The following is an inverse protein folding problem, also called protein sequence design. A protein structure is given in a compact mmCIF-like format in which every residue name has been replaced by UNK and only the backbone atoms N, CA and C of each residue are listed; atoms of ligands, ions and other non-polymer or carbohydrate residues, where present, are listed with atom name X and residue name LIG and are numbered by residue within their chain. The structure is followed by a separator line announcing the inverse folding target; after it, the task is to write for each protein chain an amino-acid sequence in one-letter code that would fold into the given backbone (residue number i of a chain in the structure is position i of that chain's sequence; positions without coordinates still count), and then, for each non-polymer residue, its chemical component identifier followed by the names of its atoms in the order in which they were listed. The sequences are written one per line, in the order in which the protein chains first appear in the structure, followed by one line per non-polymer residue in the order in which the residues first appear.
data_IF_132710461937
#
_entry.id   IF_132710461937
#
_cell.length_a   1.000
_cell.length_b   1.000
_cell.length_c   1.000
_cell.angle_alpha   90.00
_cell.angle_beta   90.00
_cell.angle_gamma   90.00
#
_symmetry.space_group_name_H-M   'P 1'
#
loop_
_entity.id
_entity.type
_entity.pdbx_description
1 polymer ?
#
# COMPACT_ATOMS: atom_id res chain seq x y z
N UNK A 1 -9.82 6.78 -11.78
CA UNK A 1 -9.09 5.46 -11.13
C UNK A 1 -8.94 5.74 -9.78
N UNK A 2 -9.94 4.72 -9.16
CA UNK A 2 -10.05 4.64 -7.84
C UNK A 2 -8.94 3.33 -7.47
N UNK A 3 -8.17 3.55 -6.34
CA UNK A 3 -8.08 2.58 -5.47
C UNK A 3 -9.07 1.37 -4.69
N UNK A 4 -9.01 -0.05 -5.57
CA UNK A 4 -9.50 -0.59 -4.99
C UNK A 4 -8.98 -1.80 -4.43
N UNK A 5 -9.84 -2.83 -3.58
CA UNK A 5 -9.26 -4.12 -2.81
C UNK A 5 -9.06 -4.72 -4.20
N UNK A 6 -7.65 -5.92 -4.03
CA UNK A 6 -7.35 -6.31 -4.84
C UNK A 6 -6.54 -6.04 -6.16
N UNK A 7 -6.54 -3.91 -6.05
CA UNK A 7 -6.06 -3.84 -7.12
C UNK A 7 -4.40 -3.41 -7.10
N UNK A 8 -3.52 -2.83 -8.18
CA UNK A 8 -2.24 -3.53 -8.26
C UNK A 8 -1.91 -1.57 -7.67
N UNK A 9 -1.38 -1.06 -6.78
CA UNK A 9 -0.37 -0.10 -6.70
C UNK A 9 0.67 0.15 -6.42
N UNK A 10 1.38 1.14 -6.96
CA UNK A 10 2.86 1.26 -6.80
C UNK A 10 3.11 2.48 -5.45
N UNK A 11 3.90 2.09 -5.00
CA UNK A 11 4.17 2.91 -3.41
C UNK A 11 5.28 3.87 -3.67
N UNK A 12 4.92 5.46 -3.41
CA UNK A 12 5.48 7.03 -3.40
C UNK A 12 6.29 7.31 -2.04
N UNK A 13 6.27 6.48 -1.07
CA UNK A 13 6.69 6.34 0.07
C UNK A 13 8.20 6.37 0.12
N UNK A 14 9.18 7.07 0.15
CA UNK A 14 10.94 7.25 0.07
C UNK A 14 11.35 6.04 1.21
N UNK A 15 10.57 6.72 2.33
CA UNK A 15 10.96 5.60 3.44
C UNK A 15 10.59 3.84 3.37
N UNK A 16 10.06 4.21 2.75
CA UNK A 16 9.29 2.59 2.57
C UNK A 16 10.58 1.78 2.09
N UNK A 17 10.14 0.43 2.61
CA UNK A 17 11.22 -0.68 2.13
C UNK A 17 10.96 -1.00 0.19
N UNK A 18 9.51 -0.67 0.25
CA UNK A 18 8.92 -1.13 -1.12
C UNK A 18 9.07 0.55 -1.96
N UNK A 19 9.39 1.33 -1.69
CA UNK A 19 9.39 2.46 -2.85
C UNK A 19 9.41 2.23 -4.10
N UNK A 20 8.75 2.68 -5.22
CA UNK A 20 8.47 2.27 -6.39
C UNK A 20 8.77 0.52 -6.70
N UNK A 21 7.81 -0.23 -5.65
CA UNK A 21 7.49 -1.80 -6.05
C UNK A 21 5.93 -1.69 -5.99
N UNK A 22 5.68 -2.26 -6.61
CA UNK A 22 4.15 -2.72 -7.05
C UNK A 22 3.78 -3.81 -5.95
N UNK A 23 2.99 -3.39 -5.13
CA UNK A 23 1.64 -4.00 -4.27
C UNK A 23 0.27 -4.41 -4.18
N UNK A 24 0.15 -5.37 -3.50
CA UNK A 24 -1.91 -5.94 -3.88
C UNK A 24 -2.45 -5.56 -2.96
N UNK A 25 -3.65 -4.06 -3.25
CA UNK A 25 -4.27 -3.88 -2.25
C UNK A 25 -5.40 -4.53 -1.59
N UNK A 26 -4.92 -5.44 0.31
CA UNK A 26 -5.62 -6.25 1.15
C UNK A 26 -6.86 -5.62 1.50
N UNK A 27 -6.72 -4.48 1.77
CA UNK A 27 -7.89 -3.73 2.68
C UNK A 27 -7.63 -2.44 2.59
N UNK A 28 -8.68 -2.05 2.47
CA UNK A 28 -9.24 -0.23 2.49
C UNK A 28 -10.27 -0.45 4.13
N UNK A 29 -9.73 0.32 4.72
CA UNK A 29 -10.74 1.17 5.98
C UNK A 29 -11.12 2.46 5.86
N UNK A 30 -12.18 2.67 5.95
CA UNK A 30 -13.31 3.85 5.65
C UNK A 30 -13.14 4.45 6.33
N UNK A 31 -13.17 4.30 7.54
CA UNK A 31 -12.91 4.93 8.94
C UNK A 31 -12.27 6.64 8.84
N UNK A 32 -12.83 7.65 9.21
CA UNK A 32 -12.34 8.86 8.65
C UNK A 32 -11.61 9.46 9.46
N UNK A 33 -10.56 8.97 10.76
CA UNK A 33 -10.06 8.82 11.79
C UNK A 33 -8.74 8.37 11.11
N UNK A 34 -8.54 7.15 10.10
CA UNK A 34 -7.67 6.42 9.71
C UNK A 34 -6.64 7.36 8.86
N UNK A 35 -5.13 7.98 9.09
CA UNK A 35 -4.28 8.53 8.52
C UNK A 35 -4.16 7.41 7.75
N UNK A 36 -3.56 6.31 7.55
CA UNK A 36 -2.99 5.28 6.75
C UNK A 36 -4.24 4.24 6.50
N UNK A 37 -5.41 4.71 5.72
CA UNK A 37 -6.59 3.72 5.37
C UNK A 37 -5.88 2.44 4.07
N UNK A 38 -5.47 2.10 3.75
CA UNK A 38 -4.61 1.54 2.91
C UNK A 38 -3.83 0.28 3.24
N UNK A 39 -4.18 -0.91 3.38
CA UNK A 39 -3.25 -1.91 3.24
C UNK A 39 -2.93 -3.13 2.11
N UNK A 40 -1.64 -2.51 2.09
CA UNK A 40 -0.80 -3.49 0.74
C UNK A 40 -0.35 -4.47 1.05
N UNK A 41 -0.07 -5.49 0.33
CA UNK A 41 0.54 -6.76 0.74
C UNK A 41 1.30 -6.75 -0.69
N UNK A 42 2.76 -7.40 -0.58
CA UNK A 42 3.82 -7.74 -0.95
C UNK A 42 4.18 -9.09 -1.19
N UNK A 43 5.27 -9.90 -2.37
CA UNK A 43 5.52 -10.64 -2.44
C UNK A 43 6.79 -10.31 -1.35
N UNK A 44 7.72 -9.49 -1.17
CA UNK A 44 9.21 -9.71 -1.08
C UNK A 44 8.87 -9.25 0.74
N UNK A 45 9.22 -10.09 1.47
CA UNK A 45 8.91 -9.31 3.14
C UNK A 45 10.61 -8.69 3.04
N UNK A 46 10.52 -7.78 4.11
CA UNK A 46 11.23 -6.09 5.09
C UNK A 46 11.98 -6.65 5.75
N UNK A 47 13.08 -6.27 6.10
CA UNK A 47 14.53 -6.75 7.17
C UNK A 47 13.71 -7.20 8.47
N UNK A 48 12.48 -6.74 8.79
CA UNK A 48 11.56 -7.80 9.68
C UNK A 48 10.77 -8.75 9.25
N UNK A 49 11.03 -9.44 8.22
CA UNK A 49 10.19 -10.58 7.89
C UNK A 49 8.51 -9.82 7.81
N UNK A 50 8.49 -8.69 7.58
CA UNK A 50 6.90 -8.96 7.67
C UNK A 50 6.89 -8.15 5.58
N UNK A 51 5.43 -8.39 5.27
CA UNK A 51 5.11 -8.23 4.41
C UNK A 51 4.06 -7.81 4.05
N UNK A 52 3.50 -6.98 5.12
CA UNK A 52 2.10 -6.20 4.57
C UNK A 52 2.55 -4.62 5.24
N UNK A 53 1.93 -3.18 4.74
CA UNK A 53 1.79 -2.32 5.45
C UNK A 53 0.97 -1.62 5.16
N UNK A 54 0.80 -0.34 5.96
CA UNK A 54 -0.25 0.59 5.76
C UNK A 54 0.22 1.74 5.25
N UNK A 55 -0.62 2.76 4.27
CA UNK A 55 -0.35 3.78 3.05
C UNK A 55 -1.39 4.70 3.02
N UNK A 56 -1.05 5.62 3.29
CA UNK A 56 -2.00 7.42 2.82
C UNK A 56 -2.39 6.98 1.26
N UNK A 57 -3.62 7.25 0.80
CA UNK A 57 -4.14 7.87 -0.77
C UNK A 57 -3.22 8.54 -1.46
N UNK A 58 -2.40 9.37 -0.87
CA UNK A 58 -1.66 10.40 -1.31
C UNK A 58 -0.44 9.79 -1.79
N UNK A 59 0.29 8.44 -0.81
CA UNK A 59 1.65 7.71 -1.07
C UNK A 59 1.32 6.74 -2.17
N UNK A 60 0.20 6.40 -2.54
CA UNK A 60 0.13 5.31 -3.80
C UNK A 60 -0.54 5.41 -4.75
N UNK A 61 0.15 5.23 -5.89
CA UNK A 61 -0.26 5.68 -7.71
C UNK A 61 -0.81 4.16 -7.75
N UNK A 62 -2.04 4.09 -8.62
CA UNK A 62 -2.83 2.85 -9.59
C UNK A 62 -1.87 2.83 -10.51
N UNK A 63 -1.54 1.07 -10.28
CA UNK A 63 -0.95 0.82 -11.73
C UNK A 63 -1.79 -0.02 -12.55
N UNK A 64 -2.31 0.00 -13.41
CA UNK A 64 -3.09 -0.79 -14.29
C UNK A 64 -2.26 -1.99 -14.79
#
# INVERSE_FOLDING_TARGET
MAIERGGKVRILRKESYWFREVGTVASIDKSPKTIYPVTVRFEKVNYSGINTNNFGLSELEETT
#
